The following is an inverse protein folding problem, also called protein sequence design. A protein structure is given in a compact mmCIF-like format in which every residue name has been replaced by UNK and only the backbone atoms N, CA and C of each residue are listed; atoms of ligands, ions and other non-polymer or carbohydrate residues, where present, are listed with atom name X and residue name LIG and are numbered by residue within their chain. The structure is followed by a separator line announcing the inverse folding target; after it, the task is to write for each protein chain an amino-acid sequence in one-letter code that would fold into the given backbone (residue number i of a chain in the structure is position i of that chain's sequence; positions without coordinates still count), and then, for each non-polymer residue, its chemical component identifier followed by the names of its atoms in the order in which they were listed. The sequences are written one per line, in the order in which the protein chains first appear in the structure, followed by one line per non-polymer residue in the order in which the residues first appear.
data_IF_431799337744
#
_entry.id   IF_431799337744
#
_cell.length_a   1.000
_cell.length_b   1.000
_cell.length_c   1.000
_cell.angle_alpha   90.00
_cell.angle_beta   90.00
_cell.angle_gamma   90.00
#
_symmetry.space_group_name_H-M   'P 1'
#
loop_
_entity.id
_entity.type
_entity.pdbx_description
1 polymer ?
#
# COMPACT_ATOMS: atom_id res chain seq x y z
N UNK A 1 4.45 14.73 -22.86
CA UNK A 1 4.65 14.36 -21.66
C UNK A 1 3.06 14.16 -21.05
N UNK A 2 2.37 13.22 -21.42
CA UNK A 2 1.85 12.78 -20.14
C UNK A 2 1.47 12.99 -18.60
N UNK A 3 0.98 12.82 -17.84
CA UNK A 3 1.15 13.09 -16.67
C UNK A 3 0.82 11.72 -16.24
N UNK A 4 2.04 10.70 -15.57
CA UNK A 4 2.09 9.90 -15.18
C UNK A 4 0.96 9.33 -14.12
N UNK A 5 0.07 8.21 -14.92
CA UNK A 5 -1.21 7.79 -13.79
C UNK A 5 -0.35 7.83 -12.37
N UNK A 6 -0.60 8.56 -11.40
CA UNK A 6 -0.55 8.13 -9.85
C UNK A 6 -1.13 7.17 -9.44
N UNK A 7 0.02 6.03 -9.10
CA UNK A 7 0.33 5.03 -8.19
C UNK A 7 -1.55 4.36 -8.45
N UNK A 8 -2.20 3.56 -8.76
CA UNK A 8 -3.50 3.02 -8.46
C UNK A 8 -3.40 2.15 -7.53
N UNK A 9 -3.07 2.36 -6.31
CA UNK A 9 -3.23 1.28 -5.42
C UNK A 9 -4.95 1.55 -5.00
N UNK A 10 -5.85 -0.26 -5.30
CA UNK A 10 -7.16 -0.05 -4.77
C UNK A 10 -7.24 0.82 -3.44
N UNK A 11 -8.29 1.83 -3.44
CA UNK A 11 -8.92 2.25 -1.99
C UNK A 11 -9.35 1.33 -1.13
N UNK A 12 -8.80 1.01 0.46
CA UNK A 12 -8.60 -0.13 1.44
C UNK A 12 -7.85 -1.37 0.93
N UNK A 13 -7.25 -1.13 -0.17
CA UNK A 13 -6.06 -2.52 -0.16
C UNK A 13 -5.20 -2.05 1.06
N UNK A 14 -4.52 -3.26 1.90
CA UNK A 14 -3.72 -3.29 2.73
C UNK A 14 -2.57 -4.58 2.37
N UNK A 15 -1.28 -4.26 2.90
CA UNK A 15 -0.05 -5.07 2.74
C UNK A 15 -0.09 -6.60 4.05
N UNK A 16 0.26 -7.13 3.81
CA UNK A 16 0.50 -8.23 4.58
C UNK A 16 2.22 -7.93 4.96
N UNK A 17 2.19 -7.35 6.48
CA UNK A 17 3.37 -6.88 7.08
C UNK A 17 3.81 -8.18 8.11
N UNK A 18 3.41 -9.25 8.50
CA UNK A 18 3.54 -10.29 9.21
C UNK A 18 3.98 -11.18 9.04
N UNK A 19 3.92 -11.50 7.32
CA UNK A 19 4.63 -12.82 6.75
C UNK A 19 4.15 -14.02 6.87
N UNK A 20 4.78 -15.39 7.05
CA UNK A 20 4.92 -16.15 7.25
C UNK A 20 4.37 -16.79 8.77
N UNK A 21 3.44 -17.48 8.85
CA UNK A 21 3.10 -17.86 10.47
C UNK A 21 2.95 -19.43 10.22
N UNK A 22 2.72 -19.98 11.63
CA UNK A 22 1.94 -21.76 11.22
C UNK A 22 0.64 -21.51 12.28
N UNK A 23 -0.49 -21.83 10.95
CA UNK A 23 -1.67 -21.02 11.33
C UNK A 23 -2.58 -22.18 11.70
N UNK A 24 -3.84 -21.52 12.02
CA UNK A 24 -4.87 -22.76 12.91
C UNK A 24 -5.38 -22.71 11.99
N UNK A 25 -5.84 -23.81 11.22
CA UNK A 25 -6.81 -24.03 10.13
C UNK A 25 -8.20 -25.39 10.10
N UNK A 26 -9.32 -25.36 9.58
CA UNK A 26 -10.58 -25.48 9.99
C UNK A 26 -10.22 -26.93 9.21
N UNK A 27 -11.20 -27.95 9.42
CA UNK A 27 -10.97 -29.35 8.54
C UNK A 27 -10.80 -29.05 7.47
N UNK A 28 -11.03 -28.39 6.77
CA UNK A 28 -11.64 -27.90 5.04
C UNK A 28 -10.35 -27.43 4.64
N UNK A 29 -8.90 -26.86 5.24
CA UNK A 29 -8.15 -26.15 5.51
C UNK A 29 -8.07 -24.54 5.27
N UNK A 30 -8.98 -24.16 5.51
CA UNK A 30 -9.71 -22.58 5.43
C UNK A 30 -9.04 -22.12 6.98
N UNK A 31 -8.91 -21.12 6.88
CA UNK A 31 -7.85 -20.18 8.08
C UNK A 31 -8.97 -20.63 8.96
N UNK A 32 -8.68 -20.76 10.63
CA UNK A 32 -9.65 -19.63 11.29
C UNK A 32 -9.64 -18.22 11.71
N UNK A 33 -10.39 -17.71 11.98
CA UNK A 33 -11.06 -16.10 12.03
C UNK A 33 -9.66 -15.60 12.46
N UNK A 34 -9.39 -16.23 14.24
CA UNK A 34 -8.85 -16.05 15.13
C UNK A 34 -7.17 -16.62 15.08
N UNK A 35 -6.03 -16.47 14.63
CA UNK A 35 -4.90 -16.88 14.91
C UNK A 35 -4.39 -16.53 16.36
N UNK A 36 -3.37 -17.31 16.85
CA UNK A 36 -2.41 -16.70 17.86
C UNK A 36 -1.49 -18.18 17.97
N UNK A 37 0.23 -17.02 18.72
CA UNK A 37 1.11 -17.31 18.45
C UNK A 37 1.66 -18.84 19.58
N UNK A 38 0.47 -19.20 20.08
CA UNK A 38 1.09 -20.21 21.66
C UNK A 38 1.17 -19.57 22.58
N UNK A 39 1.43 -17.95 22.51
CA UNK A 39 1.36 -17.53 23.76
C UNK A 39 -0.13 -16.55 24.27
N UNK A 40 0.26 -15.20 25.16
CA UNK A 40 -1.17 -14.76 24.97
C UNK A 40 -1.53 -14.27 24.16
N UNK A 41 -1.05 -14.10 22.96
CA UNK A 41 -1.06 -12.98 21.36
C UNK A 41 -1.98 -13.34 20.30
N UNK A 42 -3.00 -13.10 20.22
CA UNK A 42 -4.25 -13.62 18.78
C UNK A 42 -4.39 -12.11 18.03
N UNK A 43 -4.59 -12.56 17.11
CA UNK A 43 -5.00 -11.55 16.25
C UNK A 43 -6.27 -12.54 15.01
N UNK A 44 -7.06 -11.51 14.45
CA UNK A 44 -7.74 -11.34 13.78
C UNK A 44 -7.43 -11.82 11.99
N UNK A 45 -8.00 -12.64 10.93
CA UNK A 45 -7.47 -12.78 9.91
C UNK A 45 -8.43 -13.07 9.11
N UNK A 46 -8.41 -12.53 7.30
CA UNK A 46 -9.10 -12.38 6.29
C UNK A 46 -9.16 -13.87 6.01
N UNK A 47 -9.82 -14.02 4.99
CA UNK A 47 -9.63 -15.52 4.04
C UNK A 47 -8.60 -15.77 3.25
N UNK A 48 -7.60 -15.05 3.28
CA UNK A 48 -6.51 -15.13 2.81
C UNK A 48 -5.20 -15.04 4.10
N UNK A 49 -5.65 -15.51 5.33
CA UNK A 49 -4.71 -15.71 6.50
C UNK A 49 -4.10 -14.46 7.04
N UNK A 50 -4.32 -13.38 6.11
CA UNK A 50 -3.69 -12.09 6.45
C UNK A 50 -4.34 -11.11 7.76
N UNK A 51 -3.57 -11.26 8.57
CA UNK A 51 -4.09 -9.79 9.52
C UNK A 51 -4.76 -8.59 8.98
N UNK A 52 -5.92 -8.62 10.21
CA UNK A 52 -7.09 -7.87 9.85
C UNK A 52 -7.09 -7.06 10.72
N UNK A 53 -6.48 -7.01 11.99
CA UNK A 53 -6.59 -6.57 13.53
C UNK A 53 -5.44 -6.11 13.92
N UNK A 54 -5.16 -5.46 15.29
CA UNK A 54 -4.50 -5.69 15.54
C UNK A 54 -4.50 -6.32 16.87
N UNK A 55 -3.13 -6.79 16.87
CA UNK A 55 -2.62 -8.14 18.54
C UNK A 55 -3.32 -8.02 19.28
N UNK A 56 -3.99 -8.29 20.31
CA UNK A 56 -4.81 -8.38 21.44
C UNK A 56 -4.43 -9.71 22.01
N UNK A 57 -5.16 -9.47 23.20
CA UNK A 57 -5.12 -11.18 24.30
C UNK A 57 -5.61 -12.49 23.79
N UNK A 58 -5.42 -13.41 24.61
CA UNK A 58 -6.60 -14.55 24.39
C UNK A 58 -7.89 -14.27 24.55
N UNK A 59 -8.97 -13.16 24.99
CA UNK A 59 -10.20 -12.78 25.09
C UNK A 59 -10.18 -12.07 23.70
N UNK A 60 -9.54 -11.83 22.82
CA UNK A 60 -10.26 -11.24 21.02
C UNK A 60 -10.93 -11.80 20.78
N UNK A 61 -12.00 -11.03 20.10
CA UNK A 61 -13.33 -11.93 19.43
C UNK A 61 -12.95 -11.85 17.74
N UNK A 62 -12.81 -12.85 17.02
CA UNK A 62 -13.35 -12.57 15.60
C UNK A 62 -14.09 -13.83 15.33
N UNK A 63 -15.34 -13.10 15.26
CA UNK A 63 -16.92 -14.04 15.12
C UNK A 63 -17.07 -15.07 13.93
N UNK A 64 -15.84 -14.16 13.00
CA UNK A 64 -16.08 -14.73 11.41
C UNK A 64 -15.20 -14.64 10.79
N UNK A 65 -15.12 -15.05 10.00
CA UNK A 65 -13.57 -15.33 8.57
C UNK A 65 -14.05 -14.18 7.43
N UNK A 66 -13.54 -13.15 7.75
CA UNK A 66 -14.13 -12.02 6.65
C UNK A 66 -13.43 -12.16 5.24
N UNK A 67 -14.10 -12.24 4.32
CA UNK A 67 -14.05 -12.75 2.79
C UNK A 67 -12.73 -11.74 2.03
N UNK A 68 -11.94 -12.25 2.04
CA UNK A 68 -10.86 -11.37 0.84
C UNK A 68 -11.62 -11.14 -0.90
N UNK A 69 -12.20 -10.31 -0.94
CA UNK A 69 -12.97 -10.48 -2.70
C UNK A 69 -12.24 -10.22 -3.44
N UNK A 70 -11.17 -9.17 -3.37
CA UNK A 70 -10.44 -8.67 -4.57
C UNK A 70 -8.84 -8.83 -3.71
N UNK A 71 -8.07 -9.22 -5.12
CA UNK A 71 -6.20 -9.48 -4.79
C UNK A 71 -5.72 -8.35 -5.81
N UNK A 72 -5.05 -7.35 -5.35
CA UNK A 72 -4.25 -6.48 -6.17
C UNK A 72 -2.58 -6.72 -6.20
N UNK A 73 -2.48 -7.11 -7.40
CA UNK A 73 -0.92 -7.36 -7.10
C UNK A 73 0.02 -6.44 -7.81
N UNK A 74 1.01 -5.35 -7.55
CA UNK A 74 1.98 -4.88 -8.26
C UNK A 74 3.15 -5.65 -8.49
N UNK A 75 3.75 -5.98 -10.22
CA UNK A 75 5.19 -6.11 -9.90
C UNK A 75 5.81 -4.98 -10.63
N UNK A 76 7.34 -4.89 -10.34
CA UNK A 76 8.05 -4.41 -11.04
C UNK A 76 9.09 -4.78 -11.58
N UNK A 77 9.20 -4.97 -13.22
CA UNK A 77 10.65 -5.34 -13.02
C UNK A 77 11.51 -4.67 -13.71
N UNK A 78 12.66 -5.34 -13.68
CA UNK A 78 13.95 -5.00 -14.20
C UNK A 78 13.79 -3.76 -15.50
N UNK A 79 14.44 -2.95 -15.11
CA UNK A 79 13.96 -1.66 -16.38
C UNK A 79 15.17 -2.10 -17.59
N UNK A 80 14.59 -2.32 -18.79
CA UNK A 80 14.97 -2.26 -20.54
C UNK A 80 15.14 -1.34 -21.25
N UNK A 81 16.11 -1.31 -22.59
CA UNK A 81 16.29 -0.34 -23.63
C UNK A 81 15.35 -0.30 -23.86
N UNK A 82 14.06 -1.73 -23.94
CA UNK A 82 13.05 -1.05 -24.70
C UNK A 82 12.25 -1.97 -24.07
N UNK A 83 10.86 -1.60 -23.85
CA UNK A 83 9.57 -2.25 -22.93
C UNK A 83 8.87 -3.09 -23.70
N UNK A 84 8.48 -4.15 -22.77
CA UNK A 84 7.93 -5.34 -23.74
C UNK A 84 6.15 -4.30 -23.95
N UNK A 85 5.51 -5.26 -25.09
CA UNK A 85 4.19 -4.93 -25.61
C UNK A 85 3.33 -5.10 -24.39
N UNK A 86 2.25 -4.03 -24.44
CA UNK A 86 1.64 -3.84 -23.19
C UNK A 86 0.69 -5.49 -23.92
N UNK A 87 0.12 -5.88 -24.74
CA UNK A 87 -0.90 -7.00 -24.44
C UNK A 87 -0.32 -8.20 -24.49
N UNK A 88 1.09 -8.10 -25.23
CA UNK A 88 2.15 -9.70 -24.69
C UNK A 88 2.10 -9.46 -22.99
N UNK A 89 2.48 -8.96 -22.68
CA UNK A 89 2.53 -8.79 -21.34
C UNK A 89 1.48 -9.54 -20.42
N UNK A 90 0.34 -8.83 -20.66
CA UNK A 90 -0.94 -9.04 -20.27
C UNK A 90 -1.71 -10.40 -20.69
N UNK A 91 -1.63 -10.92 -22.09
CA UNK A 91 -1.69 -12.40 -22.38
C UNK A 91 -0.52 -13.42 -21.86
N UNK A 92 0.89 -13.39 -21.49
CA UNK A 92 1.89 -14.10 -20.75
C UNK A 92 1.29 -14.29 -19.57
N UNK A 93 1.14 -13.17 -19.13
CA UNK A 93 0.21 -13.23 -17.61
C UNK A 93 -0.81 -14.04 -17.08
N UNK A 94 -1.71 -13.64 -17.90
CA UNK A 94 -2.84 -13.91 -18.14
C UNK A 94 -3.15 -15.96 -18.10
N UNK A 95 -2.51 -16.06 -19.30
CA UNK A 95 -2.21 -17.35 -19.27
C UNK A 95 -1.23 -18.18 -18.24
N UNK A 96 -0.02 -17.44 -18.53
CA UNK A 96 0.05 -18.53 -16.89
C UNK A 96 -0.59 -18.61 -15.16
N UNK A 97 -1.62 -17.21 -15.34
CA UNK A 97 -2.79 -17.45 -14.28
C UNK A 97 -3.28 -19.05 -14.40
N UNK A 98 -4.00 -18.67 -15.62
CA UNK A 98 -5.01 -19.51 -16.21
C UNK A 98 -4.22 -21.11 -16.23
N UNK A 99 -3.53 -21.44 -16.85
CA UNK A 99 -2.74 -22.61 -16.93
C UNK A 99 -2.01 -23.24 -15.61
N UNK A 100 -1.20 -22.76 -14.78
CA UNK A 100 -0.31 -23.12 -13.56
C UNK A 100 -1.51 -22.69 -12.46
N UNK A 101 -2.22 -21.77 -12.39
CA UNK A 101 -2.79 -21.45 -11.30
C UNK A 101 -3.98 -21.89 -11.04
N UNK A 102 -4.02 -22.29 -11.90
CA UNK A 102 -5.71 -22.92 -12.61
C UNK A 102 -7.19 -22.02 -12.20
N UNK A 103 -7.13 -20.22 -12.26
CA UNK A 103 -7.75 -19.80 -11.88
C UNK A 103 -8.52 -19.48 -12.84
N UNK A 104 -9.80 -19.68 -12.99
CA UNK A 104 -10.98 -19.31 -13.72
C UNK A 104 -10.44 -17.44 -14.57
N UNK A 105 -10.84 -17.74 -15.76
CA UNK A 105 -10.78 -16.50 -16.33
C UNK A 105 -11.37 -15.49 -15.80
N UNK A 106 -12.96 -15.40 -15.58
CA UNK A 106 -14.20 -14.72 -15.05
C UNK A 106 -13.27 -13.79 -13.71
N UNK A 107 -12.30 -14.87 -12.62
CA UNK A 107 -11.58 -13.92 -11.86
C UNK A 107 -10.56 -13.11 -12.35
N UNK A 108 -9.90 -13.06 -13.49
CA UNK A 108 -8.39 -11.94 -13.44
C UNK A 108 -9.58 -10.57 -13.87
N UNK A 109 -9.72 -9.63 -13.33
CA UNK A 109 -10.24 -8.40 -13.59
C UNK A 109 -9.91 -7.66 -14.60
N UNK A 110 -8.54 -7.62 -14.62
CA UNK A 110 -7.72 -6.83 -15.57
C UNK A 110 -6.07 -7.27 -15.35
N UNK A 111 -5.11 -6.67 -16.27
CA UNK A 111 -3.83 -7.29 -16.31
C UNK A 111 -2.98 -5.83 -17.25
N UNK A 112 -2.57 -4.61 -16.29
CA UNK A 112 -2.14 -3.78 -16.70
C UNK A 112 -0.81 -3.20 -16.90
N UNK A 113 -0.33 -2.92 -18.02
CA UNK A 113 0.99 -2.58 -17.77
C UNK A 113 1.36 -1.31 -18.39
N UNK A 114 2.42 -0.42 -17.40
CA UNK A 114 2.73 0.95 -17.52
C UNK A 114 4.01 1.10 -16.97
N UNK A 115 5.35 1.24 -17.55
CA UNK A 115 6.68 0.12 -17.86
C UNK A 115 7.24 1.25 -16.67
N UNK A 116 7.87 0.92 -15.61
CA UNK A 116 7.92 -0.94 -15.41
C UNK A 116 7.41 -1.82 -14.83
N UNK A 117 6.11 -1.05 -14.52
CA UNK A 117 4.86 -1.92 -13.71
C UNK A 117 3.94 -2.18 -14.67
N UNK A 118 3.65 -3.57 -13.44
CA UNK A 118 2.34 -4.52 -13.76
C UNK A 118 1.70 -4.28 -12.79
N UNK A 119 0.17 -4.02 -12.96
CA UNK A 119 -0.76 -4.25 -12.28
C UNK A 119 -1.67 -5.42 -12.82
N UNK A 120 -1.97 -6.67 -11.54
CA UNK A 120 -2.94 -7.57 -11.71
C UNK A 120 -3.57 -7.35 -10.72
N UNK A 121 -5.29 -7.57 -11.16
CA UNK A 121 -6.82 -6.91 -10.33
C UNK A 121 -6.71 -9.00 -9.96
N UNK A 122 -7.00 -9.60 -9.09
CA UNK A 122 -8.28 -10.60 -8.80
C UNK A 122 -9.28 -10.49 -8.45
N UNK A 123 -10.66 -10.99 -8.94
CA UNK A 123 -12.14 -10.68 -7.85
C UNK A 123 -12.73 -11.94 -8.02
N UNK A 124 -12.65 -12.71 -6.59
CA UNK A 124 -13.99 -13.37 -6.82
C UNK A 124 -14.81 -12.98 -5.47
N UNK A 125 -15.68 -12.98 -5.51
CA UNK A 125 -16.94 -13.02 -4.21
C UNK A 125 -17.11 -14.58 -3.79
N UNK A 126 -17.58 -14.95 -2.32
CA UNK A 126 -17.87 -15.87 -1.95
C UNK A 126 -18.79 -16.28 -2.41
N UNK A 127 -19.92 -15.57 -3.61
CA UNK A 127 -21.22 -15.99 -3.88
C UNK A 127 -20.83 -17.01 -5.45
N UNK A 128 -19.79 -16.46 -6.31
CA UNK A 128 -19.39 -16.53 -7.16
C UNK A 128 -18.73 -17.81 -7.69
N UNK A 129 -17.62 -18.15 -6.03
CA UNK A 129 -16.91 -19.44 -5.82
C UNK A 129 -18.08 -20.65 -6.09
N UNK A 130 -17.19 -21.32 -6.84
CA UNK A 130 -18.12 -22.90 -6.59
C UNK A 130 -16.66 -23.74 -5.75
N UNK A 131 -17.38 -25.10 -5.71
CA UNK A 131 -16.37 -25.96 -4.80
C UNK A 131 -15.30 -26.40 -5.60
N UNK A 132 -15.05 -26.17 -6.59
CA UNK A 132 -14.36 -26.77 -8.05
C UNK A 132 -13.23 -25.38 -8.31
N UNK A 133 -13.69 -24.43 -7.68
CA UNK A 133 -12.56 -23.16 -7.93
C UNK A 133 -11.65 -23.00 -7.05
N UNK A 134 -10.44 -22.73 -7.42
CA UNK A 134 -9.27 -22.62 -6.72
C UNK A 134 -9.71 -20.85 -6.30
N UNK A 135 -8.90 -20.47 -5.31
CA UNK A 135 -9.42 -19.45 -4.46
C UNK A 135 -7.96 -18.24 -5.07
N UNK A 136 -8.73 -17.27 -5.04
CA UNK A 136 -7.39 -16.13 -5.56
C UNK A 136 -6.58 -16.00 -4.56
N UNK A 137 -7.01 -16.00 -3.35
CA UNK A 137 -5.75 -16.07 -2.33
C UNK A 137 -4.62 -17.12 -2.88
N UNK A 138 -4.86 -18.62 -2.78
CA UNK A 138 -3.83 -19.30 -2.89
C UNK A 138 -3.28 -19.16 -4.21
N UNK A 139 -3.81 -18.37 -5.11
CA UNK A 139 -3.20 -17.92 -6.47
C UNK A 139 -2.65 -17.10 -6.27
N UNK A 140 -2.30 -15.54 -5.19
CA UNK A 140 -1.30 -14.93 -4.91
C UNK A 140 -0.04 -15.29 -4.43
N UNK A 141 -0.80 -16.35 -3.06
CA UNK A 141 0.22 -17.36 -2.93
C UNK A 141 1.60 -18.24 -3.66
N UNK A 142 0.66 -18.58 -4.53
CA UNK A 142 1.37 -19.47 -5.09
C UNK A 142 2.53 -18.84 -6.57
N UNK A 143 2.05 -18.04 -7.24
CA UNK A 143 2.53 -17.00 -8.18
C UNK A 143 3.93 -16.07 -7.36
N UNK A 144 3.37 -15.33 -6.11
CA UNK A 144 4.38 -15.13 -4.81
C UNK A 144 5.65 -16.20 -4.76
N UNK A 145 5.43 -17.18 -4.24
CA UNK A 145 6.23 -18.29 -4.05
C UNK A 145 7.18 -18.67 -5.63
N UNK A 146 6.43 -18.49 -6.63
CA UNK A 146 7.02 -18.77 -7.91
C UNK A 146 7.95 -17.59 -8.01
N UNK A 147 7.60 -16.38 -7.87
CA UNK A 147 8.34 -14.90 -8.47
C UNK A 147 9.66 -14.97 -7.88
N UNK A 148 9.49 -15.60 -6.22
CA UNK A 148 10.17 -15.49 -5.41
C UNK A 148 11.46 -16.64 -5.08
N UNK A 149 10.96 -17.93 -6.47
CA UNK A 149 12.19 -18.66 -6.69
C UNK A 149 11.96 -19.94 -5.30
N UNK A 150 10.92 -19.81 -4.56
CA UNK A 150 10.60 -21.02 -3.41
C UNK A 150 9.35 -21.58 -4.03
N UNK A 151 9.50 -22.29 -5.09
CA UNK A 151 8.48 -22.52 -6.00
C UNK A 151 7.92 -24.12 -4.96
N UNK A 152 6.37 -24.18 -4.77
CA UNK A 152 5.73 -25.21 -4.12
C UNK A 152 5.81 -26.78 -5.03
N UNK A 153 5.57 -25.86 -6.39
CA UNK A 153 5.62 -27.29 -7.59
C UNK A 153 6.91 -28.04 -7.58
N UNK A 154 6.45 -29.43 -8.52
CA UNK A 154 7.68 -30.16 -8.15
C UNK A 154 8.48 -29.68 -9.20
N UNK A 155 9.71 -30.39 -8.81
CA UNK A 155 11.12 -29.37 -9.53
C UNK A 155 10.78 -29.72 -11.18
N UNK A 156 9.96 -30.71 -11.56
CA UNK A 156 10.13 -30.75 -13.07
C UNK A 156 8.67 -30.54 -13.46
N UNK A 157 8.43 -29.03 -13.03
CA UNK A 157 7.74 -28.05 -13.67
C UNK A 157 7.65 -26.72 -12.83
N UNK A 158 9.28 -26.42 -13.51
CA UNK A 158 10.12 -25.26 -13.16
C UNK A 158 9.22 -23.92 -13.48
N UNK A 159 9.34 -23.05 -13.03
CA UNK A 159 8.73 -21.63 -13.27
C UNK A 159 9.55 -20.74 -13.68
N UNK A 160 9.06 -20.50 -15.00
CA UNK A 160 9.73 -19.33 -16.20
C UNK A 160 8.66 -18.55 -16.88
N UNK A 161 8.69 -17.00 -16.30
CA UNK A 161 7.69 -16.38 -16.90
C UNK A 161 8.57 -15.18 -18.05
N UNK A 162 8.01 -14.84 -19.12
CA UNK A 162 8.90 -14.61 -20.23
C UNK A 162 7.68 -13.97 -20.99
N UNK A 163 7.98 -12.66 -21.86
CA UNK A 163 7.32 -12.17 -23.16
C UNK A 163 8.05 -11.92 -24.19
N UNK A 164 7.06 -12.55 -25.14
CA UNK A 164 8.28 -12.55 -26.36
C UNK A 164 9.16 -13.61 -26.62
N UNK A 165 9.17 -14.53 -25.44
CA UNK A 165 10.46 -15.10 -25.77
C UNK A 165 11.81 -14.82 -24.92
N UNK A 166 11.16 -13.54 -24.18
CA UNK A 166 12.38 -12.60 -23.27
C UNK A 166 12.10 -12.87 -21.62
N UNK A 167 13.00 -13.26 -21.02
CA UNK A 167 12.86 -13.40 -19.23
C UNK A 167 12.13 -12.23 -19.15
N UNK A 168 10.73 -12.21 -18.43
CA UNK A 168 10.15 -11.00 -16.98
C UNK A 168 11.16 -11.00 -15.94
N UNK A 169 12.27 -10.65 -15.70
CA UNK A 169 12.99 -10.68 -14.82
C UNK A 169 12.05 -9.65 -13.77
N UNK A 170 11.36 -10.06 -12.89
CA UNK A 170 10.37 -9.36 -11.17
C UNK A 170 11.65 -9.19 -10.11
N UNK A 171 12.05 -8.11 -10.04
CA UNK A 171 12.57 -7.50 -8.89
C UNK A 171 11.86 -7.07 -7.52
N UNK A 172 10.71 -6.39 -7.64
CA UNK A 172 9.80 -6.33 -6.47
C UNK A 172 8.26 -6.89 -6.79
N UNK A 173 7.60 -7.35 -6.02
CA UNK A 173 6.44 -7.81 -5.65
C UNK A 173 5.71 -7.26 -4.50
N UNK A 174 4.44 -6.85 -4.73
CA UNK A 174 3.53 -6.17 -3.92
C UNK A 174 2.05 -6.43 -3.65
N UNK A 175 2.03 -7.47 -2.70
CA UNK A 175 0.53 -7.78 -2.53
C UNK A 175 -0.53 -7.27 -1.95
N UNK A 176 -1.47 -6.49 -2.47
CA UNK A 176 -2.59 -6.12 -1.53
C UNK A 176 -3.87 -6.83 -1.70
N UNK A 177 -4.30 -6.84 -0.26
CA UNK A 177 -5.77 -7.69 0.25
C UNK A 177 -7.14 -6.38 0.32
N UNK A 178 -7.69 -6.58 -0.10
CA UNK A 178 -8.83 -6.42 -0.22
C UNK A 178 -10.67 -7.07 0.47
N UNK A 179 -10.50 -6.15 1.69
CA UNK A 179 -11.99 -7.61 2.19
C UNK A 179 -12.72 -6.93 2.21
N UNK A 180 -14.20 -7.99 2.29
CA UNK A 180 -15.61 -7.61 1.74
C UNK A 180 -15.74 -6.64 3.64
N UNK A 181 -14.78 -6.55 4.50
CA UNK A 181 -15.26 -5.63 5.75
C UNK A 181 -14.06 -4.86 5.85
N UNK A 182 -13.74 -3.50 6.27
CA UNK A 182 -12.44 -2.93 6.31
C UNK A 182 -11.82 -3.53 7.54
N UNK A 183 -10.53 -3.59 7.58
CA UNK A 183 -9.39 -3.68 8.82
C UNK A 183 -10.09 -3.11 9.79
N UNK A 184 -9.62 -3.76 11.17
CA UNK A 184 -9.56 -3.24 12.51
C UNK A 184 -8.50 -2.65 13.14
N UNK A 185 -7.65 -1.68 12.71
CA UNK A 185 -6.44 -1.46 12.91
C UNK A 185 -6.40 -0.23 13.69
N UNK A 186 -6.01 -0.04 15.23
CA UNK A 186 -6.13 0.85 15.83
C UNK A 186 -4.40 2.29 15.32
N UNK A 187 -5.16 3.25 15.39
CA UNK A 187 -4.13 4.15 14.80
C UNK A 187 -2.70 4.68 16.31
N UNK A 188 -3.22 3.99 16.61
CA UNK A 188 -2.29 4.10 17.93
C UNK A 188 -0.45 4.10 17.51
N UNK A 189 -0.21 3.53 16.09
CA UNK A 189 1.47 3.71 15.61
C UNK A 189 1.60 4.70 15.48
N UNK A 190 1.06 5.56 15.10
CA UNK A 190 1.65 7.33 15.48
C UNK A 190 2.42 7.10 16.49
N UNK A 191 3.94 6.89 16.05
CA UNK A 191 5.07 6.92 17.12
C UNK A 191 5.02 8.30 17.81
N UNK A 192 5.26 8.52 19.00
CA UNK A 192 5.23 9.79 19.99
C UNK A 192 6.37 10.82 19.24
N UNK A 193 7.39 9.80 18.60
CA UNK A 193 8.19 11.11 17.90
C UNK A 193 7.57 11.48 16.69
N UNK A 194 6.53 10.99 15.64
CA UNK A 194 6.21 11.97 14.10
C UNK A 194 5.40 12.74 15.43
N UNK A 195 4.40 12.46 16.04
CA UNK A 195 3.37 13.72 16.93
C UNK A 195 4.63 14.88 17.16
N UNK A 196 5.36 14.59 18.05
CA UNK A 196 6.41 15.71 18.45
C UNK A 196 7.39 16.68 17.35
N UNK A 197 6.93 16.14 16.52
CA UNK A 197 7.72 16.84 15.11
C UNK A 197 7.04 17.82 14.44
N UNK A 198 5.81 17.00 14.40
CA UNK A 198 4.78 17.79 13.62
C UNK A 198 4.08 18.89 14.46
N UNK A 199 4.14 18.59 16.05
CA UNK A 199 3.96 19.93 16.89
C UNK A 199 5.20 20.81 17.11
N UNK A 200 6.43 20.28 16.68
CA UNK A 200 7.70 20.98 16.72
C UNK A 200 7.48 22.61 15.56
N UNK A 201 7.01 21.33 14.22
CA UNK A 201 7.33 22.17 13.09
C UNK A 201 6.07 23.33 13.46
N UNK A 202 4.78 22.73 13.46
CA UNK A 202 4.04 23.89 13.67
C UNK A 202 4.14 25.02 14.68
N UNK A 203 4.70 24.58 15.78
CA UNK A 203 5.12 25.74 16.89
C UNK A 203 6.42 26.84 16.12
N UNK A 204 7.33 26.42 15.52
CA UNK A 204 8.23 26.96 14.84
C UNK A 204 7.91 27.92 13.51
N UNK A 205 6.36 27.45 12.95
CA UNK A 205 6.28 27.60 12.03
C UNK A 205 5.24 29.48 12.59
N UNK A 206 4.35 29.40 13.68
CA UNK A 206 3.66 29.99 14.26
C UNK A 206 4.82 31.12 15.21
N UNK A 207 5.77 30.77 15.79
CA UNK A 207 6.85 31.26 16.13
C UNK A 207 7.69 32.63 15.04
N UNK A 208 7.91 32.19 13.88
CA UNK A 208 8.39 32.50 12.61
C UNK A 208 7.38 33.78 12.39
N UNK A 209 6.02 33.77 12.08
CA UNK A 209 5.00 34.37 11.83
C UNK A 209 4.92 35.59 12.58
N UNK A 210 5.05 35.06 14.00
CA UNK A 210 4.65 36.25 15.13
C UNK A 210 5.86 37.29 15.03
N UNK A 211 7.44 36.51 15.18
CA UNK A 211 8.72 37.51 14.83
C UNK A 211 8.78 38.48 13.50
N UNK A 212 8.01 37.81 12.60
CA UNK A 212 7.80 38.38 11.19
C UNK A 212 6.67 39.64 11.19
N UNK A 213 6.00 39.03 12.24
CA UNK A 213 4.56 40.67 12.14
C UNK A 213 5.13 41.59 13.17
N UNK A 214 5.75 41.26 14.18
CA UNK A 214 6.73 41.87 15.23
C UNK A 214 7.79 42.36 14.62
N UNK A 215 8.99 42.15 13.92
CA UNK A 215 9.76 43.36 13.20
C UNK A 215 9.27 44.09 12.19
N UNK A 216 8.11 43.30 11.60
CA UNK A 216 7.20 44.19 10.47
C UNK A 216 6.61 45.75 11.20
N UNK A 217 5.97 45.75 12.27
CA UNK A 217 5.17 46.64 13.10
C UNK A 217 6.56 47.51 13.66
N UNK A 218 7.37 46.54 14.25
CA UNK A 218 8.64 47.75 14.60
C UNK A 218 9.46 48.32 13.74
N UNK A 219 9.45 47.78 12.39
CA UNK A 219 10.09 48.60 10.83
C UNK A 219 9.27 50.19 10.79
N UNK A 220 7.64 49.41 10.58
CA UNK A 220 6.58 50.49 10.03
C UNK A 220 7.00 51.81 11.40
N UNK A 221 6.89 51.47 12.75
CA UNK A 221 6.60 52.34 13.63
C UNK A 221 8.01 53.33 13.96
N UNK A 222 9.20 52.76 12.97
CA UNK A 222 10.06 53.50 13.11
C UNK A 222 10.11 54.33 11.64
N UNK A 223 9.77 53.65 10.46
CA UNK A 223 9.46 54.64 9.78
C UNK A 223 8.54 55.85 10.03
N UNK A 224 7.73 55.48 10.50
CA UNK A 224 6.72 56.77 11.19
C UNK A 224 7.41 57.75 11.97
N UNK A 225 8.53 57.30 12.92
CA UNK A 225 9.03 58.45 13.91
C UNK A 225 10.20 59.22 12.99
N UNK A 226 10.86 58.08 11.92
CA UNK A 226 11.94 59.41 11.07
C UNK A 226 10.89 60.13 10.65
N UNK A 227 9.55 59.57 9.90
CA UNK A 227 9.24 61.09 8.95
C UNK A 227 8.32 61.95 9.61
N UNK A 228 7.93 61.57 11.35
CA UNK A 228 7.42 62.88 11.84
C UNK A 228 8.65 63.84 12.39
N UNK A 229 10.13 63.09 12.80
CA UNK A 229 11.21 63.88 12.89
C UNK A 229 12.00 64.78 12.19
N UNK A 230 12.24 64.38 10.93
CA UNK A 230 12.19 65.31 9.57
C UNK A 230 11.58 66.05 9.21
N UNK A 231 9.90 66.09 9.52
CA UNK A 231 8.62 67.55 9.08
C UNK A 231 8.72 68.12 10.12
N UNK A 232 9.17 67.83 11.44
CA UNK A 232 9.62 68.29 12.28
C UNK A 232 10.63 69.41 12.81
N UNK A 233 12.10 68.67 11.87
CA UNK A 233 13.31 69.69 11.54
C UNK A 233 13.06 70.27 10.34
N UNK A 234 12.18 70.39 9.01
CA UNK A 234 12.26 71.15 8.00
C UNK A 234 10.78 72.20 8.30
N UNK A 235 10.16 71.73 9.89
CA UNK A 235 9.48 73.53 10.15
C UNK A 235 10.00 74.07 11.16
N UNK A 236 10.85 73.54 11.52
CA UNK A 236 12.04 74.07 12.45
C UNK A 236 13.52 74.81 11.72
N UNK A 237 13.53 74.68 10.52
CA UNK A 237 15.00 75.32 9.71
C UNK A 237 13.90 76.48 8.28
N UNK A 238 12.57 76.39 8.89
CA UNK A 238 11.70 77.32 8.16
C UNK A 238 11.80 78.41 8.79
N UNK A 239 11.88 78.53 10.20
CA UNK A 239 11.57 79.34 10.92
C UNK A 239 13.22 80.30 11.46
N UNK A 240 14.03 80.38 11.13
CA UNK A 240 15.18 81.32 10.76
C UNK A 240 15.40 81.32 9.45
#
# INVERSE_FOLDING_TARGET
MTPSKARRVPSHGFLDNDGIYDPDCTASGAFKAKQCNGTDTCWCVNSAGVRRTDKGDTKLNCSELVRTNHIFIELKHKKRSEPFVNSEVANALRYTIQNRYKLHPNYIKDIDYEYPLISINLKQNASQKSNSDVDIADVAYYFEKDVKRDSIFHSNNSFFLSVGGKPLDVEEMLIYYIDEKPPEFSMKHLTPGVIAVVVFVILSLIVGIIVLVVTRRRRTGKYKKVEIKEMGEMRRGQNL
#
